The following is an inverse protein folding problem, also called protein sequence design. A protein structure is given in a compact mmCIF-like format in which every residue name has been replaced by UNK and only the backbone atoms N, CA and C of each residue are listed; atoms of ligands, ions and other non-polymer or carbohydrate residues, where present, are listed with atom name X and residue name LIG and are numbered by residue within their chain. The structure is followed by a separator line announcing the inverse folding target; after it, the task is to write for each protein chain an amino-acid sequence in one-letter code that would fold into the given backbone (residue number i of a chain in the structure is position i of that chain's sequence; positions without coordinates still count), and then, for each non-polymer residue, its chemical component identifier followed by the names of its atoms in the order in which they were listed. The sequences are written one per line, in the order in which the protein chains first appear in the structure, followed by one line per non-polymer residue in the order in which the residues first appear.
data_IF_495878290375
#
_entry.id   IF_495878290375
#
_cell.length_a   1.000
_cell.length_b   1.000
_cell.length_c   1.000
_cell.angle_alpha   90.00
_cell.angle_beta   90.00
_cell.angle_gamma   90.00
#
_symmetry.space_group_name_H-M   'P 1'
#
loop_
_entity.id
_entity.type
_entity.pdbx_description
1 polymer ?
#
# COMPACT_ATOMS: atom_id res chain seq x y z
N UNK A 1 -19.33 -48.89 51.69
CA UNK A 1 -21.04 -49.80 52.14
C UNK A 1 -21.79 -48.49 51.79
N UNK A 2 -22.53 -48.87 50.07
CA UNK A 2 -23.54 -48.64 50.16
C UNK A 2 -23.80 -48.90 48.34
N UNK A 3 -23.83 -50.13 47.56
CA UNK A 3 -24.22 -51.15 46.34
C UNK A 3 -25.46 -49.70 45.96
N UNK A 4 -25.91 -49.58 44.70
CA UNK A 4 -27.25 -48.84 44.44
C UNK A 4 -26.96 -49.31 42.67
N UNK A 5 -27.80 -50.83 42.58
CA UNK A 5 -28.27 -50.74 41.92
C UNK A 5 -28.76 -50.47 40.67
N UNK A 6 -28.73 -50.47 39.61
CA UNK A 6 -29.21 -50.06 38.10
C UNK A 6 -29.79 -51.19 37.58
N UNK A 7 -31.32 -51.18 37.67
CA UNK A 7 -32.40 -52.19 37.29
C UNK A 7 -32.50 -51.39 35.46
N UNK A 8 -31.92 -52.78 34.54
CA UNK A 8 -32.24 -53.01 33.52
C UNK A 8 -34.37 -52.93 32.53
N UNK A 9 -33.95 -51.89 32.46
CA UNK A 9 -35.52 -52.34 31.58
C UNK A 9 -35.34 -52.95 29.93
N UNK A 10 -35.83 -53.67 29.81
CA UNK A 10 -36.09 -54.18 28.59
C UNK A 10 -36.69 -53.02 27.48
N UNK A 11 -35.90 -52.81 26.19
CA UNK A 11 -36.09 -52.28 25.19
C UNK A 11 -37.09 -52.83 24.00
N UNK A 12 -38.07 -52.98 23.81
CA UNK A 12 -38.97 -53.45 22.55
C UNK A 12 -38.62 -53.56 21.53
N UNK A 13 -38.02 -53.77 20.49
CA UNK A 13 -37.11 -53.88 19.55
C UNK A 13 -37.34 -54.03 18.30
N UNK A 14 -39.00 -54.81 18.17
CA UNK A 14 -39.42 -55.10 17.16
C UNK A 14 -40.50 -55.42 15.88
N UNK A 15 -40.86 -53.71 16.16
CA UNK A 15 -41.45 -53.11 15.45
C UNK A 15 -41.09 -51.68 14.35
N UNK A 16 -39.97 -51.21 14.27
CA UNK A 16 -39.68 -50.49 13.46
C UNK A 16 -38.91 -50.43 12.14
N UNK A 17 -37.89 -51.52 11.63
CA UNK A 17 -37.22 -52.16 10.88
C UNK A 17 -38.00 -52.32 9.76
N UNK A 18 -39.09 -52.66 9.70
CA UNK A 18 -40.46 -52.84 8.65
C UNK A 18 -40.73 -51.59 8.20
N UNK A 19 -40.99 -50.03 8.60
CA UNK A 19 -41.10 -48.83 8.08
C UNK A 19 -39.87 -48.15 7.63
N UNK A 20 -38.85 -48.58 8.07
CA UNK A 20 -37.89 -47.86 7.63
C UNK A 20 -37.27 -48.43 6.22
N UNK A 21 -37.24 -49.83 6.06
CA UNK A 21 -37.55 -50.22 5.05
C UNK A 21 -38.08 -49.49 3.74
N UNK A 22 -39.38 -49.86 3.88
CA UNK A 22 -40.12 -48.94 2.98
C UNK A 22 -39.71 -47.56 2.66
N UNK A 23 -39.32 -46.61 3.69
CA UNK A 23 -39.04 -45.46 3.10
C UNK A 23 -37.53 -45.14 2.63
N UNK A 24 -36.68 -46.37 2.60
CA UNK A 24 -35.54 -46.33 2.00
C UNK A 24 -35.51 -46.66 0.65
N UNK A 25 -36.69 -47.45 0.53
CA UNK A 25 -36.48 -47.73 -1.46
C UNK A 25 -37.15 -46.72 -2.02
N UNK A 26 -37.87 -45.69 -1.38
CA UNK A 26 -39.06 -45.09 -1.85
C UNK A 26 -37.71 -43.73 -2.27
N UNK A 27 -36.90 -43.81 -1.41
CA UNK A 27 -35.48 -42.42 -1.89
C UNK A 27 -35.07 -42.80 -2.38
N UNK A 28 -34.31 -44.01 -2.41
CA UNK A 28 -33.56 -44.89 -3.78
C UNK A 28 -33.83 -44.36 -4.82
N UNK A 29 -35.68 -44.47 -5.24
CA UNK A 29 -36.11 -44.47 -6.54
C UNK A 29 -36.31 -43.02 -7.04
N UNK A 30 -36.64 -41.79 -5.71
CA UNK A 30 -36.37 -40.58 -6.15
C UNK A 30 -35.53 -40.21 -6.35
N UNK A 31 -34.14 -40.22 -5.84
CA UNK A 31 -32.50 -40.02 -5.62
C UNK A 31 -32.18 -40.77 -7.17
N UNK A 32 -32.68 -41.63 -7.73
CA UNK A 32 -32.75 -42.40 -9.03
C UNK A 32 -32.96 -41.38 -9.85
N UNK A 33 -34.36 -41.30 -10.08
CA UNK A 33 -35.03 -40.47 -10.73
C UNK A 33 -34.74 -39.00 -11.56
N UNK A 34 -34.18 -38.60 -10.02
CA UNK A 34 -33.12 -37.37 -9.81
C UNK A 34 -32.05 -36.98 -11.07
N UNK A 35 -31.40 -38.33 -11.09
CA UNK A 35 -30.09 -38.23 -11.76
C UNK A 35 -30.30 -38.28 -12.89
N UNK A 36 -31.38 -38.64 -13.87
CA UNK A 36 -31.78 -38.78 -15.52
C UNK A 36 -32.06 -37.38 -15.85
N UNK A 37 -32.42 -36.38 -14.81
CA UNK A 37 -33.27 -35.32 -14.82
C UNK A 37 -32.12 -34.33 -15.19
N UNK A 38 -30.49 -34.20 -15.23
CA UNK A 38 -29.39 -33.38 -15.22
C UNK A 38 -28.40 -33.84 -16.36
N UNK A 39 -28.68 -34.30 -17.59
CA UNK A 39 -28.38 -34.66 -18.67
C UNK A 39 -28.94 -33.11 -19.11
N UNK A 40 -28.36 -31.66 -18.95
CA UNK A 40 -28.79 -30.64 -19.43
C UNK A 40 -28.10 -30.69 -21.35
N UNK A 41 -28.73 -30.12 -22.18
CA UNK A 41 -28.75 -30.18 -23.66
C UNK A 41 -27.19 -29.87 -23.73
N UNK A 42 -26.40 -30.56 -23.92
CA UNK A 42 -25.05 -30.05 -24.69
C UNK A 42 -25.46 -29.13 -25.43
N UNK A 43 -24.72 -27.83 -24.74
CA UNK A 43 -24.73 -26.47 -26.16
C UNK A 43 -23.91 -26.92 -26.92
N UNK A 44 -23.56 -27.51 -28.11
CA UNK A 44 -22.97 -27.09 -29.19
C UNK A 44 -22.61 -25.99 -29.81
N UNK A 45 -21.52 -25.84 -29.04
CA UNK A 45 -20.74 -24.58 -29.29
C UNK A 45 -20.02 -24.65 -30.30
N UNK A 46 -20.44 -23.59 -31.26
CA UNK A 46 -19.74 -23.75 -32.83
C UNK A 46 -18.62 -22.67 -32.79
N UNK A 47 -17.45 -22.93 -32.61
CA UNK A 47 -16.36 -22.37 -32.78
C UNK A 47 -15.96 -21.61 -34.59
N UNK A 48 -15.98 -20.56 -34.73
CA UNK A 48 -15.20 -20.28 -36.08
C UNK A 48 -13.56 -19.38 -35.68
N UNK A 49 -12.77 -20.08 -36.26
CA UNK A 49 -11.77 -19.77 -36.39
C UNK A 49 -10.57 -19.51 -37.63
N UNK A 50 -9.76 -18.80 -37.68
CA UNK A 50 -8.94 -18.67 -38.83
C UNK A 50 -7.60 -19.28 -38.76
N UNK A 51 -7.23 -20.12 -39.97
CA UNK A 51 -5.45 -20.64 -39.50
C UNK A 51 -4.80 -19.68 -40.34
N UNK A 52 -3.36 -20.21 -40.67
CA UNK A 52 -2.80 -19.20 -40.68
C UNK A 52 -2.18 -19.16 -42.22
N UNK A 53 -2.98 -19.56 -42.77
CA UNK A 53 -2.98 -19.53 -44.54
C UNK A 53 -4.35 -18.33 -45.03
N UNK A 54 -4.91 -17.96 -43.71
CA UNK A 54 -6.37 -17.40 -43.91
C UNK A 54 -7.79 -17.59 -44.19
N UNK A 55 -7.96 -19.06 -44.02
CA UNK A 55 -8.90 -19.85 -43.92
C UNK A 55 -9.85 -20.07 -42.74
N UNK A 56 -10.77 -19.55 -42.89
CA UNK A 56 -11.83 -19.45 -41.92
C UNK A 56 -12.54 -21.15 -41.74
N UNK A 57 -12.21 -21.75 -40.67
CA UNK A 57 -12.71 -23.26 -40.04
C UNK A 57 -14.01 -22.69 -39.32
N UNK A 58 -14.88 -23.63 -39.19
CA UNK A 58 -15.73 -24.06 -38.01
C UNK A 58 -16.17 -25.47 -37.53
N UNK A 59 -16.17 -25.51 -36.01
CA UNK A 59 -15.65 -26.75 -35.89
C UNK A 59 -16.69 -26.72 -34.29
N UNK A 60 -16.91 -28.24 -33.91
CA UNK A 60 -17.96 -28.22 -32.82
C UNK A 60 -17.16 -27.96 -31.78
N UNK A 61 -15.89 -28.63 -31.76
CA UNK A 61 -14.88 -28.72 -30.85
C UNK A 61 -13.58 -28.31 -31.46
N UNK A 62 -13.06 -27.27 -30.06
CA UNK A 62 -11.72 -26.70 -30.56
C UNK A 62 -10.60 -27.27 -30.54
N UNK A 63 -9.86 -27.40 -31.81
CA UNK A 63 -8.45 -28.51 -31.88
C UNK A 63 -7.10 -27.46 -31.10
N UNK A 64 -6.42 -28.51 -30.77
CA UNK A 64 -5.31 -27.59 -30.45
C UNK A 64 -3.99 -26.70 -30.60
N UNK A 65 -4.41 -26.70 -31.62
CA UNK A 65 -4.03 -25.89 -32.76
C UNK A 65 -4.72 -24.56 -32.80
N UNK A 66 -6.17 -24.53 -32.45
CA UNK A 66 -6.86 -23.06 -32.49
C UNK A 66 -6.97 -22.66 -31.10
N UNK A 67 -6.17 -22.91 -30.32
CA UNK A 67 -6.60 -22.63 -28.62
C UNK A 67 -6.33 -21.09 -28.50
N UNK A 68 -4.61 -21.20 -29.21
CA UNK A 68 -3.98 -19.61 -29.55
C UNK A 68 -4.24 -18.66 -30.16
N UNK A 69 -5.38 -19.16 -31.13
CA UNK A 69 -5.78 -18.37 -32.13
C UNK A 69 -7.24 -17.53 -31.80
N UNK A 70 -7.24 -16.68 -32.66
CA UNK A 70 -8.47 -15.55 -32.53
C UNK A 70 -9.71 -16.69 -32.85
N UNK A 71 -10.92 -16.21 -32.54
CA UNK A 71 -11.79 -17.09 -32.77
C UNK A 71 -13.10 -16.57 -32.12
N UNK A 72 -14.03 -17.23 -32.12
CA UNK A 72 -15.30 -16.45 -32.42
C UNK A 72 -16.05 -17.97 -31.78
N UNK A 73 -16.99 -17.84 -30.85
CA UNK A 73 -18.01 -18.36 -30.20
C UNK A 73 -19.61 -18.28 -30.90
N UNK A 74 -20.08 -19.13 -31.36
CA UNK A 74 -21.67 -18.79 -32.24
C UNK A 74 -22.78 -20.05 -31.26
N UNK A 75 -23.90 -19.48 -31.26
CA UNK A 75 -24.59 -20.37 -30.81
C UNK A 75 -25.33 -20.88 -31.99
N UNK A 76 -26.08 -22.11 -31.88
CA UNK A 76 -27.10 -22.33 -33.16
C UNK A 76 -27.71 -22.04 -34.22
N UNK A 77 -27.63 -20.25 -33.69
CA UNK A 77 -28.39 -19.52 -35.12
C UNK A 77 -27.12 -18.99 -35.94
N UNK A 78 -25.70 -19.00 -35.47
CA UNK A 78 -24.44 -18.23 -35.98
C UNK A 78 -24.78 -17.67 -35.82
N UNK A 79 -25.01 -16.92 -34.80
CA UNK A 79 -24.96 -15.34 -34.12
C UNK A 79 -23.42 -15.73 -32.84
N UNK A 80 -23.08 -14.53 -33.14
CA UNK A 80 -21.84 -14.35 -32.27
C UNK A 80 -22.37 -14.30 -30.77
N UNK A 81 -21.46 -15.33 -29.94
CA UNK A 81 -21.71 -15.33 -28.50
C UNK A 81 -20.50 -14.48 -27.59
N UNK A 82 -19.12 -14.74 -28.43
CA UNK A 82 -18.02 -14.77 -27.47
C UNK A 82 -17.07 -14.82 -28.39
N UNK A 83 -16.45 -13.48 -28.33
CA UNK A 83 -15.11 -13.28 -28.79
C UNK A 83 -13.46 -13.63 -28.49
N UNK A 84 -12.72 -14.73 -28.34
CA UNK A 84 -11.63 -14.31 -28.09
C UNK A 84 -10.46 -13.84 -28.81
N UNK A 85 -9.59 -12.75 -28.65
CA UNK A 85 -8.79 -12.49 -29.31
C UNK A 85 -7.41 -13.39 -29.45
N UNK A 86 -6.41 -13.17 -30.37
CA UNK A 86 -5.09 -14.54 -30.03
C UNK A 86 -4.56 -14.14 -28.81
N UNK A 87 -4.36 -15.46 -28.66
CA UNK A 87 -3.52 -15.19 -27.20
C UNK A 87 -1.92 -14.25 -27.74
N UNK A 88 -1.85 -13.45 -26.51
CA UNK A 88 -0.48 -12.39 -26.18
C UNK A 88 1.21 -13.81 -26.58
N UNK A 89 1.84 -13.16 -27.63
CA UNK A 89 2.95 -13.58 -27.54
C UNK A 89 3.61 -13.79 -25.61
N UNK A 90 4.97 -14.92 -25.62
CA UNK A 90 5.42 -14.13 -24.09
C UNK A 90 5.92 -12.66 -24.27
N UNK A 91 6.02 -12.51 -25.34
CA UNK A 91 7.03 -10.96 -25.36
C UNK A 91 6.04 -9.78 -25.39
N UNK A 92 4.90 -10.03 -25.56
CA UNK A 92 3.76 -8.73 -25.43
C UNK A 92 2.81 -9.13 -24.20
N UNK A 93 3.05 -10.07 -23.60
CA UNK A 93 2.86 -10.66 -21.85
C UNK A 93 3.84 -9.44 -21.08
N UNK A 94 4.96 -10.15 -21.19
CA UNK A 94 5.75 -9.11 -20.60
C UNK A 94 6.36 -7.20 -20.36
N UNK A 95 5.76 -7.55 -22.04
CA UNK A 95 5.48 -5.84 -22.05
C UNK A 95 4.15 -5.16 -21.93
N UNK A 96 3.48 -6.18 -21.95
CA UNK A 96 2.27 -5.63 -21.14
C UNK A 96 2.26 -5.08 -19.48
N UNK A 97 2.82 -7.17 -19.05
CA UNK A 97 3.09 -6.80 -17.55
C UNK A 97 3.84 -5.32 -16.62
N UNK A 98 4.77 -5.04 -17.69
CA UNK A 98 5.90 -4.04 -17.76
C UNK A 98 5.04 -2.84 -17.64
N UNK A 99 4.10 -2.55 -18.55
CA UNK A 99 3.63 -1.23 -18.85
C UNK A 99 2.13 -1.37 -17.37
N UNK A 100 1.79 -2.46 -16.95
CA UNK A 100 1.34 -1.89 -16.10
C UNK A 100 1.75 -1.87 -14.63
N UNK A 101 3.06 -2.51 -14.60
CA UNK A 101 3.59 -2.27 -13.72
C UNK A 101 4.25 -0.71 -13.33
N UNK A 102 4.57 -0.06 -14.34
CA UNK A 102 4.59 1.53 -14.72
C UNK A 102 3.73 2.38 -14.57
N UNK A 103 2.35 2.30 -14.72
CA UNK A 103 1.20 2.53 -14.68
C UNK A 103 0.78 2.73 -12.87
N UNK A 104 1.28 1.17 -12.27
CA UNK A 104 0.70 1.24 -11.02
C UNK A 104 1.86 1.83 -10.17
N UNK A 105 3.23 2.03 -10.71
CA UNK A 105 3.93 2.62 -10.21
C UNK A 105 3.53 4.65 -10.09
N UNK A 106 3.44 4.66 -11.30
CA UNK A 106 3.25 6.34 -11.37
C UNK A 106 1.52 6.93 -10.96
N UNK A 107 0.92 5.61 -10.29
CA UNK A 107 -0.22 5.49 -9.28
C UNK A 107 -0.37 6.20 -8.28
N UNK A 108 0.98 5.00 -7.66
CA UNK A 108 1.17 5.68 -6.22
C UNK A 108 2.22 6.50 -5.92
N UNK A 109 2.99 7.16 -6.91
CA UNK A 109 3.50 8.50 -6.91
C UNK A 109 2.34 9.21 -6.96
N UNK A 110 1.49 9.91 -8.13
CA UNK A 110 0.31 10.68 -7.68
C UNK A 110 -0.47 10.48 -6.64
N UNK A 111 -0.85 9.60 -6.06
CA UNK A 111 -1.42 9.06 -4.64
C UNK A 111 -0.70 9.78 -3.91
N UNK A 112 0.80 9.37 -3.69
CA UNK A 112 1.75 10.11 -2.52
C UNK A 112 1.69 11.38 -2.76
N UNK A 113 1.72 11.89 -3.76
CA UNK A 113 1.86 13.68 -3.84
C UNK A 113 0.01 14.42 -3.20
N UNK A 114 -0.93 13.54 -3.78
CA UNK A 114 -2.07 13.76 -3.50
C UNK A 114 -2.46 13.69 -1.84
N UNK A 115 -1.93 12.86 -1.34
CA UNK A 115 -1.96 12.67 0.12
C UNK A 115 -1.04 13.44 0.91
N UNK A 116 0.36 14.13 0.31
CA UNK A 116 0.99 15.40 0.97
C UNK A 116 0.55 16.62 0.50
N UNK A 117 0.00 16.90 -0.14
CA UNK A 117 -0.82 17.90 -0.74
C UNK A 117 -2.04 18.31 -0.15
N UNK A 118 -3.03 17.20 0.70
CA UNK A 118 -4.32 17.02 1.09
C UNK A 118 -3.71 17.74 2.97
N UNK A 119 -2.59 17.00 3.37
CA UNK A 119 -1.99 16.84 5.15
C UNK A 119 -1.78 18.33 5.10
N UNK A 120 -0.70 19.05 3.69
CA UNK A 120 -0.13 20.20 3.85
C UNK A 120 -1.47 21.47 3.99
N UNK A 121 -2.27 21.06 3.13
CA UNK A 121 -3.39 22.10 3.10
C UNK A 121 -4.81 21.82 4.84
N UNK A 122 -4.39 20.45 5.27
CA UNK A 122 -5.57 20.14 6.35
C UNK A 122 -4.39 21.01 7.59
N UNK A 123 -3.11 21.08 7.61
CA UNK A 123 -2.37 21.04 8.35
C UNK A 123 -2.07 23.03 8.68
N UNK A 124 -2.21 23.46 7.18
CA UNK A 124 -1.56 25.10 7.69
C UNK A 124 -2.75 25.70 6.89
N UNK A 125 -3.46 26.89 7.26
CA UNK A 125 -4.36 27.56 7.14
C UNK A 125 -3.76 28.76 6.38
N UNK A 126 -2.93 29.09 6.69
CA UNK A 126 -1.96 30.45 6.19
C UNK A 126 -0.51 30.04 6.01
N UNK A 127 0.37 30.91 5.41
CA UNK A 127 1.88 30.89 5.42
C UNK A 127 2.25 31.46 6.51
N UNK A 128 1.46 32.09 7.48
CA UNK A 128 2.33 32.58 8.49
C UNK A 128 2.32 31.35 9.45
N UNK A 129 1.49 30.00 9.46
CA UNK A 129 1.60 28.92 10.22
C UNK A 129 2.74 28.11 10.35
N UNK A 130 2.74 28.36 8.62
CA UNK A 130 4.37 27.36 8.10
C UNK A 130 5.56 28.31 8.87
N UNK A 131 5.03 29.67 8.25
CA UNK A 131 6.50 30.27 9.21
C UNK A 131 7.11 30.05 10.10
N UNK A 132 5.86 30.27 11.07
CA UNK A 132 5.83 29.77 12.68
C UNK A 132 6.34 28.27 13.05
N UNK A 133 5.87 27.05 12.56
CA UNK A 133 6.12 25.87 12.71
C UNK A 133 7.51 25.50 12.10
N UNK A 134 8.15 26.44 10.84
CA UNK A 134 9.59 26.37 10.55
C UNK A 134 10.35 27.27 11.77
N UNK A 135 9.96 28.17 12.49
CA UNK A 135 10.98 29.15 13.39
C UNK A 135 10.99 27.97 14.54
N UNK A 136 10.05 27.65 14.70
CA UNK A 136 9.48 26.35 16.05
C UNK A 136 10.95 25.23 16.02
N UNK A 137 10.59 24.59 14.62
CA UNK A 137 11.68 23.40 14.45
C UNK A 137 13.23 24.20 14.60
N UNK A 138 13.06 25.15 13.58
CA UNK A 138 14.67 25.35 13.52
C UNK A 138 14.77 26.06 15.11
N UNK A 139 14.22 26.67 15.64
CA UNK A 139 14.45 27.14 17.23
C UNK A 139 14.92 25.84 18.69
N UNK A 140 14.23 24.43 18.06
CA UNK A 140 14.53 23.48 18.53
C UNK A 140 15.92 23.06 17.89
N UNK A 141 16.62 22.96 17.18
CA UNK A 141 17.47 22.34 16.95
C UNK A 141 18.78 23.34 16.92
N UNK A 142 18.46 24.57 16.86
CA UNK A 142 19.43 25.65 17.22
C UNK A 142 19.59 25.68 18.67
N UNK A 143 18.29 25.10 19.72
CA UNK A 143 18.69 24.82 21.39
C UNK A 143 19.68 23.78 21.56
N UNK A 144 19.16 22.27 20.77
CA UNK A 144 21.08 21.73 20.76
C UNK A 144 21.76 21.73 20.52
N UNK A 145 22.16 23.04 19.27
CA UNK A 145 23.62 23.46 18.96
C UNK A 145 24.13 23.73 20.01
N UNK A 146 23.15 25.10 20.53
CA UNK A 146 23.57 25.81 21.83
C UNK A 146 24.17 25.24 23.09
N UNK A 147 23.26 24.20 23.46
CA UNK A 147 23.66 23.19 24.44
C UNK A 147 25.14 22.87 24.49
N UNK A 148 25.02 22.04 23.15
CA UNK A 148 26.35 21.31 22.42
C UNK A 148 27.67 22.45 22.95
N UNK A 149 27.73 23.49 22.09
CA UNK A 149 28.30 24.42 22.44
C UNK A 149 29.14 24.20 23.69
N UNK A 150 28.01 24.94 24.83
CA UNK A 150 28.12 25.31 25.69
C UNK A 150 28.81 24.12 26.72
N UNK A 151 28.62 22.71 26.62
CA UNK A 151 29.47 21.59 26.95
C UNK A 151 30.59 21.50 26.52
N UNK A 152 30.74 22.05 24.72
CA UNK A 152 32.70 21.52 24.16
C UNK A 152 33.12 23.00 25.21
N UNK A 153 32.51 24.00 25.46
CA UNK A 153 33.45 25.16 25.73
C UNK A 153 33.80 24.36 27.79
N UNK A 154 33.03 24.18 27.87
CA UNK A 154 33.36 23.45 29.39
C UNK A 154 34.45 22.37 29.57
N UNK A 155 34.25 21.53 28.63
CA UNK A 155 35.47 20.73 28.44
C UNK A 155 36.72 21.06 27.66
N UNK A 156 36.74 22.31 26.95
CA UNK A 156 37.81 22.77 26.87
C UNK A 156 38.64 23.65 27.94
N UNK A 157 37.78 24.02 28.99
CA UNK A 157 38.13 24.64 29.81
C UNK A 157 38.84 23.60 31.03
N UNK A 158 38.10 22.55 31.16
CA UNK A 158 38.70 21.20 31.73
C UNK A 158 39.74 20.82 30.82
N UNK A 159 39.84 20.62 29.38
CA UNK A 159 41.46 20.53 28.75
C UNK A 159 42.65 21.03 29.58
N UNK A 160 42.19 22.20 29.40
CA UNK A 160 43.69 23.69 29.47
C UNK A 160 43.42 23.50 31.21
N UNK A 161 42.69 22.93 31.92
CA UNK A 161 43.06 22.70 33.34
C UNK A 161 44.23 21.75 33.85
N UNK A 162 44.05 20.75 33.06
CA UNK A 162 44.44 19.00 33.05
C UNK A 162 45.44 19.46 32.42
N UNK A 163 45.94 20.10 31.05
CA UNK A 163 47.12 20.28 30.18
C UNK A 163 48.24 21.22 31.84
N UNK A 164 47.44 22.62 32.25
CA UNK A 164 48.42 23.02 33.28
C UNK A 164 49.21 22.22 34.40
N UNK A 165 47.81 21.13 35.03
CA UNK A 165 48.18 20.49 35.78
C UNK A 165 49.29 19.37 35.72
N UNK A 166 49.63 18.50 34.68
CA UNK A 166 50.30 17.79 33.61
C UNK A 166 51.35 18.14 33.88
N UNK A 167 51.73 20.04 33.29
CA UNK A 167 52.88 20.02 33.20
C UNK A 167 53.69 20.37 34.88
N UNK A 168 52.54 20.33 35.65
CA UNK A 168 53.16 21.27 37.56
C UNK A 168 53.46 19.56 37.72
N UNK A 169 52.95 18.83 37.43
CA UNK A 169 53.07 17.49 37.83
C UNK A 169 54.20 16.42 37.22
N UNK A 170 54.87 17.09 36.20
CA UNK A 170 56.07 16.31 35.36
C UNK A 170 56.87 15.63 35.60
N UNK A 171 57.00 14.40 35.38
CA UNK A 171 57.80 13.44 35.92
C UNK A 171 57.38 12.39 37.02
N UNK A 172 55.95 12.67 37.65
CA UNK A 172 55.31 11.91 38.56
C UNK A 172 54.62 10.81 37.55
N UNK A 173 54.56 9.56 38.48
CA UNK A 173 53.26 8.87 37.67
C UNK A 173 52.14 9.26 37.61
N UNK A 174 51.27 10.26 38.46
CA UNK A 174 50.12 10.81 37.89
C UNK A 174 49.76 10.61 36.44
N UNK A 175 51.19 11.98 36.18
CA UNK A 175 51.35 12.10 34.20
C UNK A 175 50.25 10.93 33.27
N UNK A 176 50.05 9.93 33.84
CA UNK A 176 49.91 9.16 33.24
C UNK A 176 48.03 9.15 33.40
N UNK A 177 47.57 9.42 34.67
CA UNK A 177 46.06 10.03 34.46
C UNK A 177 45.40 10.79 33.84
N UNK A 178 46.39 11.64 33.79
CA UNK A 178 46.29 12.90 33.20
C UNK A 178 45.86 12.88 31.58
N UNK A 179 46.81 12.15 30.92
CA UNK A 179 46.60 11.36 29.28
C UNK A 179 45.73 10.93 29.33
N UNK A 180 45.35 9.88 30.15
CA UNK A 180 44.11 9.34 29.76
C UNK A 180 42.53 10.09 29.58
N UNK A 181 42.79 11.53 30.46
CA UNK A 181 41.58 12.21 30.69
C UNK A 181 41.58 12.79 29.49
N UNK A 182 43.00 13.36 29.20
CA UNK A 182 43.39 14.42 27.80
C UNK A 182 42.47 13.95 26.89
N UNK A 183 42.56 12.53 26.54
CA UNK A 183 42.34 11.69 25.34
C UNK A 183 40.84 11.18 25.42
N UNK A 184 39.87 11.16 26.41
CA UNK A 184 38.90 11.26 26.41
C UNK A 184 38.31 12.49 26.48
N UNK A 185 38.82 13.29 26.80
CA UNK A 185 38.16 14.71 26.92
C UNK A 185 38.13 15.29 24.95
N UNK A 186 39.50 14.74 24.60
CA UNK A 186 39.54 14.97 23.19
C UNK A 186 38.76 14.56 22.21
N UNK A 187 38.41 12.61 22.56
CA UNK A 187 37.36 12.07 22.02
C UNK A 187 35.94 12.47 22.19
N UNK A 188 35.46 13.35 22.88
CA UNK A 188 34.21 13.62 23.32
C UNK A 188 34.11 15.06 22.74
N UNK A 189 35.21 16.03 22.26
CA UNK A 189 35.11 17.11 21.81
C UNK A 189 34.76 16.78 20.44
N UNK A 190 35.59 15.80 19.85
CA UNK A 190 35.17 15.29 18.23
C UNK A 190 33.84 14.97 17.86
N UNK A 191 33.38 14.24 18.91
CA UNK A 191 32.48 13.59 19.08
C UNK A 191 31.11 15.04 19.08
N UNK A 192 31.25 15.76 19.83
CA UNK A 192 30.28 17.04 20.08
C UNK A 192 30.24 17.79 18.71
N UNK A 193 31.72 17.88 17.97
CA UNK A 193 32.19 18.37 17.17
C UNK A 193 31.20 18.17 15.81
N UNK A 194 31.31 16.78 15.68
CA UNK A 194 30.73 15.97 14.61
C UNK A 194 28.40 16.12 15.24
N UNK A 195 27.90 16.51 16.13
CA UNK A 195 27.16 16.52 16.59
C UNK A 195 26.42 18.27 15.75
N UNK A 196 27.19 19.02 15.94
CA UNK A 196 27.69 20.73 15.58
C UNK A 196 27.08 20.19 14.12
N UNK A 197 28.00 19.55 13.69
CA UNK A 197 27.83 19.78 11.78
C UNK A 197 26.59 19.03 11.32
N UNK A 198 26.34 17.98 11.91
CA UNK A 198 25.38 17.20 12.05
C UNK A 198 23.98 18.00 12.35
N UNK A 199 23.44 18.93 13.01
CA UNK A 199 22.74 20.41 13.40
C UNK A 199 22.70 21.18 12.28
N UNK A 200 23.83 21.51 12.06
CA UNK A 200 23.78 22.07 10.75
C UNK A 200 22.98 22.09 9.29
N UNK A 201 23.41 20.92 8.83
CA UNK A 201 23.28 20.22 7.65
C UNK A 201 21.57 20.05 8.27
N UNK A 202 21.39 19.33 9.42
CA UNK A 202 19.77 19.42 9.80
C UNK A 202 18.95 20.43 9.49
N UNK A 203 19.50 22.03 10.09
CA UNK A 203 18.94 23.17 10.06
C UNK A 203 18.74 23.39 8.86
N UNK A 204 19.65 23.27 7.43
CA UNK A 204 19.55 23.79 6.18
C UNK A 204 18.20 22.92 5.00
N UNK A 205 18.12 21.08 5.54
CA UNK A 205 17.42 20.58 5.64
C UNK A 205 15.88 20.94 5.52
N UNK A 206 16.00 21.17 7.11
CA UNK A 206 14.59 21.73 7.66
C UNK A 206 13.89 22.70 6.69
N UNK A 207 15.04 24.10 7.17
CA UNK A 207 14.40 25.37 6.03
C UNK A 207 14.37 25.59 4.77
N UNK A 208 14.81 24.41 3.87
CA UNK A 208 14.82 23.78 2.63
C UNK A 208 13.26 23.45 2.27
N UNK A 209 12.81 22.55 3.19
CA UNK A 209 11.42 21.70 3.57
C UNK A 209 10.88 22.58 3.32
N UNK A 210 10.58 23.11 4.70
CA UNK A 210 9.40 24.02 4.73
C UNK A 210 9.29 25.75 3.69
N UNK A 211 10.50 25.92 2.96
CA UNK A 211 10.75 26.83 1.85
C UNK A 211 9.82 25.82 0.86
N UNK A 212 9.46 24.68 0.72
CA UNK A 212 9.16 24.27 -0.79
C UNK A 212 7.97 24.00 0.09
N UNK A 213 7.39 23.54 0.85
CA UNK A 213 5.66 23.28 1.66
C UNK A 213 5.22 24.81 1.30
N UNK A 214 5.95 25.74 1.73
CA UNK A 214 4.79 27.65 1.57
C UNK A 214 5.15 27.32 0.16
N UNK A 215 5.44 27.35 -0.45
CA UNK A 215 5.69 27.27 -2.39
C UNK A 215 4.75 26.30 -2.62
N UNK A 216 4.26 25.12 -2.41
CA UNK A 216 3.61 24.68 -2.83
C UNK A 216 2.34 24.44 -2.35
N UNK A 217 1.89 25.47 -1.46
CA UNK A 217 1.03 25.40 -0.31
C UNK A 217 0.30 26.78 -1.23
N UNK A 218 0.96 28.03 -1.57
CA UNK A 218 0.55 28.53 -2.15
C UNK A 218 0.02 28.48 -3.91
N UNK A 219 0.64 27.26 -4.22
CA UNK A 219 0.36 26.59 -5.45
C UNK A 219 -1.68 26.24 -5.66
N UNK A 220 -1.09 25.24 -4.17
CA UNK A 220 -2.60 24.77 -4.00
C UNK A 220 -3.79 25.38 -3.52
N UNK A 221 -3.81 26.47 -3.46
CA UNK A 221 -4.59 27.80 -2.65
C UNK A 221 -5.29 28.29 -3.88
N UNK A 222 -3.79 28.77 -4.99
CA UNK A 222 -4.18 29.08 -5.95
C UNK A 222 -4.51 28.47 -6.88
N UNK A 223 -4.81 27.28 -6.74
CA UNK A 223 -5.82 26.09 -8.05
C UNK A 223 -6.91 25.96 -7.29
N UNK A 224 -6.87 26.00 -5.93
CA UNK A 224 -8.23 26.19 -5.55
C UNK A 224 -9.34 26.91 -5.56
N UNK A 225 -8.71 28.07 -5.69
CA UNK A 225 -9.25 29.60 -5.95
C UNK A 225 -10.00 29.47 -7.52
N UNK A 226 -9.09 29.45 -8.21
CA UNK A 226 -9.44 29.02 -9.66
C UNK A 226 -10.18 28.42 -10.19
N UNK A 227 -10.55 27.09 -9.63
CA UNK A 227 -11.37 25.64 -9.63
C UNK A 227 -12.85 26.20 -9.04
N UNK A 228 -12.79 26.84 -7.88
CA UNK A 228 -13.25 27.65 -7.25
C UNK A 228 -14.46 28.61 -8.21
N UNK A 229 -13.42 29.90 -8.74
CA UNK A 229 -14.12 30.75 -9.59
C UNK A 229 -14.49 30.20 -11.16
N UNK A 230 -13.95 29.16 -11.91
CA UNK A 230 -14.50 27.92 -13.05
C UNK A 230 -16.13 27.46 -12.44
N UNK A 231 -16.29 26.97 -11.08
CA UNK A 231 -17.34 26.54 -10.73
C UNK A 231 -18.34 27.40 -10.42
N UNK A 232 -18.22 28.55 -10.29
CA UNK A 232 -19.11 30.04 -10.23
C UNK A 232 -19.26 30.92 -11.38
N UNK A 233 -18.35 30.67 -12.22
CA UNK A 233 -18.90 30.90 -13.88
C UNK A 233 -19.02 30.05 -14.78
N UNK A 234 -19.69 28.83 -14.48
CA UNK A 234 -20.55 27.87 -15.30
C UNK A 234 -21.90 28.55 -14.87
N UNK A 235 -22.86 28.35 -16.50
CA UNK A 235 -23.80 28.57 -16.19
C UNK A 235 -24.69 27.47 -15.47
N UNK A 236 -25.96 27.72 -14.78
CA UNK A 236 -26.84 27.10 -14.50
C UNK A 236 -27.40 26.39 -15.33
N UNK A 237 -27.28 25.60 -15.97
CA UNK A 237 -28.05 24.38 -17.25
C UNK A 237 -28.57 23.58 -15.91
N UNK A 238 -29.82 24.22 -15.07
CA UNK A 238 -30.97 23.73 -14.44
C UNK A 238 -32.02 23.58 -15.51
N UNK A 239 -32.33 21.78 -15.89
CA UNK A 239 -33.23 22.06 -16.58
C UNK A 239 -34.72 22.22 -16.12
N UNK A 240 -35.63 23.11 -16.95
CA UNK A 240 -37.13 23.78 -16.37
C UNK A 240 -37.73 22.38 -16.21
N UNK A 241 -38.08 23.05 -15.10
CA UNK A 241 -39.43 22.09 -14.26
C UNK A 241 -40.35 21.87 -15.74
N UNK A 242 -40.78 20.33 -15.48
CA UNK A 242 -41.56 19.72 -15.97
C UNK A 242 -42.86 20.61 -16.10
N UNK A 243 -43.47 21.26 -17.01
CA UNK A 243 -44.70 21.85 -16.99
C UNK A 243 -46.14 20.68 -16.40
N UNK A 244 -46.55 21.47 -15.64
CA UNK A 244 -48.11 20.98 -14.97
C UNK A 244 -49.23 21.10 -16.37
N UNK A 245 -49.50 19.63 -17.08
CA UNK A 245 -50.27 19.45 -17.73
C UNK A 245 -51.95 18.78 -16.83
#
# INVERSE_FOLDING_TARGET
MNEVGIRAVPTDRAGSDRRYAAFAALTAFVAALAMLATSGPARAALYKWTDEKGVVHYTDTLPPEAVDKARVELNKQGVEVKKTDKALTPEQRRAMEQDVQKQKELARQQEEVARRDRALLSTYTSEAEIDLARKRSLQTIDNVVQSTLAYSDQLTKRKVELERKKEEMKGKPIVAVFDRELESIESELARQAELIEQKKRETETVAARYTADKQRWRELVAAKAADNAKAAAAPDTAPPPPGKK
#
